data_IF_904166555112
#
_entry.id   IF_904166555112
#
_cell.length_a   1.000
_cell.length_b   1.000
_cell.length_c   1.000
_cell.angle_alpha   90.00
_cell.angle_beta   90.00
_cell.angle_gamma   90.00
#
_symmetry.space_group_name_H-M   'P 1'
#
loop_
_entity.id
_entity.type
_entity.pdbx_description
1 polymer ?
#
# COMPACT_ATOMS: atom_id res chain seq x y z
N UNK A 1 -6.00 -7.36 -7.37
CA UNK A 1 -4.74 -6.54 -7.19
C UNK A 1 -3.92 -6.65 -7.94
N UNK A 2 -3.32 -7.80 -8.72
CA UNK A 2 -2.58 -7.69 -10.13
C UNK A 2 -2.90 -7.13 -11.25
N UNK A 3 -4.12 -6.70 -11.25
CA UNK A 3 -4.55 -5.57 -12.65
C UNK A 3 -4.08 -4.03 -12.22
N UNK A 4 -5.41 -3.69 -12.09
CA UNK A 4 -5.21 -1.79 -11.75
C UNK A 4 -4.89 -1.33 -10.55
N UNK A 5 -4.58 -2.32 -9.48
CA UNK A 5 -4.12 -1.84 -8.14
C UNK A 5 -2.60 -1.81 -8.09
N UNK A 6 -2.40 -3.15 -8.89
CA UNK A 6 -0.62 -3.02 -8.86
C UNK A 6 -0.23 -2.30 -10.03
N UNK A 7 -1.08 -2.07 -11.00
CA UNK A 7 -0.33 -0.64 -12.14
C UNK A 7 -0.37 0.77 -11.71
N UNK A 8 -1.08 0.95 -11.00
CA UNK A 8 -1.43 2.48 -9.98
C UNK A 8 -0.36 2.48 -9.21
N UNK A 9 0.24 1.20 -8.55
CA UNK A 9 1.42 1.31 -7.39
C UNK A 9 2.78 1.59 -8.45
N UNK A 10 3.13 0.77 -9.52
CA UNK A 10 4.13 1.32 -10.37
C UNK A 10 3.88 2.29 -11.17
N UNK A 11 2.89 3.10 -11.50
CA UNK A 11 2.82 4.34 -11.87
C UNK A 11 3.34 5.49 -11.11
N UNK A 12 2.72 5.51 -10.04
CA UNK A 12 2.84 6.09 -8.40
C UNK A 12 4.71 6.16 -7.63
N UNK A 13 5.00 5.11 -8.02
CA UNK A 13 6.28 4.84 -7.80
C UNK A 13 7.49 5.63 -9.01
N UNK A 14 7.14 5.73 -10.12
CA UNK A 14 7.52 6.09 -11.07
C UNK A 14 7.43 7.36 -11.59
N UNK A 15 6.48 7.94 -10.71
CA UNK A 15 5.93 9.39 -10.54
C UNK A 15 6.37 10.18 -9.06
N UNK A 16 7.43 9.59 -8.13
CA UNK A 16 7.44 9.88 -6.94
C UNK A 16 6.44 9.97 -6.06
N UNK A 17 5.79 8.99 -6.34
CA UNK A 17 4.65 8.94 -5.61
C UNK A 17 4.88 8.03 -4.51
N UNK A 18 4.39 8.24 -3.10
CA UNK A 18 4.64 6.46 -2.84
C UNK A 18 3.29 6.15 -2.71
N UNK A 19 2.80 5.22 -2.68
CA UNK A 19 1.40 4.29 -2.16
C UNK A 19 1.36 3.81 -1.25
N UNK A 20 -0.02 4.03 -1.01
CA UNK A 20 -0.39 2.90 0.59
C UNK A 20 -1.51 2.10 -0.17
N UNK A 21 -1.72 0.97 -0.06
CA UNK A 21 -1.62 -0.92 -0.65
C UNK A 21 -2.64 -0.86 0.61
N UNK A 22 -4.11 -0.78 0.52
CA UNK A 22 -5.11 -1.12 1.79
C UNK A 22 -4.95 -2.93 1.02
N UNK A 23 -4.35 -3.89 1.74
CA UNK A 23 -4.64 -5.23 1.25
C UNK A 23 -5.70 -5.71 2.16
N UNK A 24 -6.23 -5.56 2.43
CA UNK A 24 -7.96 -6.54 3.23
C UNK A 24 -8.99 -5.61 2.25
N UNK A 25 -8.94 -4.25 1.99
CA UNK A 25 -9.31 -3.99 1.22
C UNK A 25 -9.76 -4.39 -0.22
N UNK A 26 -8.53 -4.51 -0.65
CA UNK A 26 -7.80 -5.01 -1.96
C UNK A 26 -8.14 -6.51 -1.85
N UNK A 27 -8.62 -6.90 -3.97
CA UNK A 27 -9.11 -8.03 -3.95
C UNK A 27 -8.39 -8.80 -5.22
N UNK A 28 -7.73 -10.14 -5.93
CA UNK A 28 -7.56 -10.82 -6.68
C UNK A 28 -8.52 -11.94 -6.95
N UNK A 29 -9.07 -12.26 -7.95
CA UNK A 29 -9.63 -13.59 -8.55
C UNK A 29 -9.07 -14.63 -7.84
N UNK A 30 -7.29 -14.93 -7.94
CA UNK A 30 -6.22 -15.92 -7.54
C UNK A 30 -5.66 -15.54 -6.58
N UNK A 31 -5.74 -15.79 -5.51
CA UNK A 31 -5.41 -16.09 -3.98
C UNK A 31 -3.73 -15.95 -4.32
N UNK A 32 -3.04 -16.12 -4.53
CA UNK A 32 -1.78 -16.21 -5.23
C UNK A 32 -1.43 -15.37 -6.11
N UNK A 33 -1.92 -14.59 -6.83
CA UNK A 33 -1.69 -13.89 -7.41
C UNK A 33 -2.18 -12.44 -6.90
N UNK A 34 -3.16 -12.82 -5.63
CA UNK A 34 -2.85 -11.34 -4.69
C UNK A 34 -1.41 -11.15 -3.75
N UNK A 35 -1.30 -12.29 -3.49
CA UNK A 35 -0.59 -12.09 -2.15
C UNK A 35 0.84 -11.89 -3.36
N UNK A 36 1.58 -12.30 -4.26
CA UNK A 36 2.55 -11.96 -5.27
C UNK A 36 2.43 -10.73 -5.68
N UNK A 37 1.43 -10.40 -6.07
CA UNK A 37 0.85 -8.28 -6.25
C UNK A 37 1.91 -8.15 -5.09
N UNK A 38 1.16 -7.78 -3.87
CA UNK A 38 0.91 -7.56 -2.66
C UNK A 38 2.52 -7.42 -2.35
N UNK A 39 3.38 -8.74 -2.03
CA UNK A 39 4.64 -8.36 -2.02
C UNK A 39 5.74 -8.12 -2.69
N UNK A 40 5.07 -7.32 -4.10
CA UNK A 40 5.91 -6.56 -5.08
C UNK A 40 5.68 -5.34 -4.80
N UNK A 41 4.34 -4.92 -4.36
CA UNK A 41 4.23 -3.83 -3.94
C UNK A 41 4.96 -3.41 -2.95
N UNK A 42 4.82 -4.08 -1.94
CA UNK A 42 5.49 -3.67 -0.70
C UNK A 42 7.25 -4.30 -0.70
N UNK A 43 7.67 -4.52 -1.36
CA UNK A 43 9.20 -5.07 -1.84
C UNK A 43 9.24 -3.27 -2.78
N UNK A 44 8.61 -2.94 -3.72
CA UNK A 44 9.18 -1.96 -4.69
C UNK A 44 8.23 -1.20 -5.13
N UNK A 45 7.34 -0.52 -4.66
CA UNK A 45 6.40 0.26 -5.62
C UNK A 45 5.68 1.06 -4.50
N UNK A 46 5.29 0.38 -3.21
CA UNK A 46 4.89 1.60 -2.13
C UNK A 46 4.92 0.23 -0.86
N UNK A 47 3.89 0.87 0.19
CA UNK A 47 3.90 -0.12 1.06
C UNK A 47 2.08 -0.49 1.21
N UNK A 48 2.25 -2.02 1.74
CA UNK A 48 1.47 -2.78 1.71
C UNK A 48 0.77 -2.66 3.68
N UNK A 49 -0.47 -2.10 3.75
CA UNK A 49 -0.80 -1.87 5.25
C UNK A 49 -2.23 -2.64 5.26
N UNK A 50 -3.00 -2.95 6.55
CA UNK A 50 -4.03 -3.05 7.01
C UNK A 50 -4.88 -1.88 7.05
N UNK A 51 -6.13 -2.06 7.03
CA UNK A 51 -7.45 -0.81 6.43
C UNK A 51 -7.60 -0.08 8.43
N UNK A 52 -7.12 -0.86 9.45
CA UNK A 52 -6.67 -0.42 10.29
C UNK A 52 -5.87 0.83 10.78
N UNK A 53 -4.56 0.22 10.30
CA UNK A 53 -3.75 0.93 10.03
C UNK A 53 -3.71 2.44 9.19
N UNK A 54 -4.19 2.00 7.94
CA UNK A 54 -4.24 3.35 6.92
C UNK A 54 -5.23 3.64 7.46
N UNK A 55 -6.77 3.47 8.48
CA UNK A 55 -7.45 4.39 9.14
C UNK A 55 -7.19 5.30 10.60
N UNK A 56 -5.75 4.78 11.16
CA UNK A 56 -4.92 5.54 12.01
C UNK A 56 -4.44 6.78 11.68
N UNK A 57 -3.70 6.12 10.34
CA UNK A 57 -2.83 7.01 9.49
C UNK A 57 -3.47 8.27 8.69
N UNK A 58 -4.55 8.13 8.46
CA UNK A 58 -5.54 9.63 7.97
C UNK A 58 -6.06 10.09 9.20
N UNK A 59 -6.38 10.08 10.40
CA UNK A 59 -6.56 9.97 11.46
C UNK A 59 -5.63 11.07 11.94
N UNK A 60 -4.71 10.32 12.26
CA UNK A 60 -3.32 10.98 12.45
C UNK A 60 -2.86 12.81 11.83
N UNK A 61 -3.04 12.48 10.29
CA UNK A 61 -2.92 13.28 9.20
C UNK A 61 -4.57 14.72 9.68
N UNK A 62 -5.39 14.14 10.05
CA UNK A 62 -6.42 15.23 10.83
C UNK A 62 -5.74 15.73 11.73
N UNK A 63 -4.97 15.19 12.78
CA UNK A 63 -4.60 15.56 13.69
C UNK A 63 -3.45 16.75 13.94
N UNK A 64 -3.54 16.76 12.55
CA UNK A 64 -1.92 17.73 12.41
C UNK A 64 -0.36 17.42 12.82
N UNK A 65 -0.56 16.26 13.40
CA UNK A 65 1.08 15.27 13.84
C UNK A 65 0.96 13.54 12.94
N UNK A 66 1.11 14.19 12.09
CA UNK A 66 1.32 12.69 11.44
C UNK A 66 2.49 12.20 11.23
N UNK A 67 2.68 10.69 12.37
CA UNK A 67 3.72 10.39 12.45
C UNK A 67 4.09 9.17 10.98
N UNK A 68 5.23 9.26 10.45
CA UNK A 68 5.40 9.11 9.64
C UNK A 68 5.80 7.38 10.20
N UNK A 69 5.06 6.43 9.91
CA UNK A 69 5.24 5.03 9.79
C UNK A 69 4.79 4.04 9.17
N UNK A 70 5.80 3.53 8.07
CA UNK A 70 4.93 2.57 7.61
C UNK A 70 6.82 2.45 6.89
N UNK A 71 7.77 2.19 7.46
CA UNK A 71 9.26 2.20 7.23
C UNK A 71 9.51 0.48 8.05
N UNK A 72 9.06 -0.40 7.13
CA UNK A 72 9.54 -1.48 6.67
C UNK A 72 11.63 -1.70 6.77
N UNK A 73 11.82 -1.54 8.29
CA UNK A 73 13.59 -1.01 7.81
C UNK A 73 14.42 -2.33 6.92
N UNK A 74 14.13 -2.00 5.78
CA UNK A 74 14.88 -2.38 4.66
C UNK A 74 15.92 -1.26 3.90
#
# INVERSE_FOLDING_TARGET
>A
TSGCVRASAVDGAQHGFRSLVVADASGDRSAEAHETSLGSIDELYGDVVSTADALEYLRELQSGVPRTVFLSDH
#
